data_IF_978661000311
#
_entry.id   IF_978661000311
#
_cell.length_a   1.000
_cell.length_b   1.000
_cell.length_c   1.000
_cell.angle_alpha   90.00
_cell.angle_beta   90.00
_cell.angle_gamma   90.00
#
_symmetry.space_group_name_H-M   'P 1'
#
loop_
_entity.id
_entity.type
_entity.pdbx_description
1 polymer ?
#
# COMPACT_ATOMS: atom_id res chain seq x y z
N UNK A 1 -17.78 -47.48 11.66
CA UNK A 1 -17.09 -45.24 11.14
C UNK A 1 -16.02 -45.41 10.35
N UNK A 2 -16.75 -45.04 9.34
CA UNK A 2 -16.13 -44.88 7.80
C UNK A 2 -15.30 -43.61 7.76
N UNK A 3 -13.63 -44.03 7.48
CA UNK A 3 -13.16 -42.92 7.36
C UNK A 3 -12.50 -42.39 5.98
N UNK A 4 -12.97 -41.14 5.65
CA UNK A 4 -12.82 -40.82 4.41
C UNK A 4 -11.02 -41.37 4.06
N UNK A 5 -10.69 -41.96 3.02
CA UNK A 5 -9.89 -41.76 2.45
C UNK A 5 -9.01 -40.50 1.98
N UNK A 6 -7.85 -40.05 2.85
CA UNK A 6 -7.16 -38.72 2.66
C UNK A 6 -6.76 -38.62 1.22
N UNK A 7 -7.19 -39.15 -0.40
CA UNK A 7 -7.21 -38.25 -1.45
C UNK A 7 -8.52 -38.20 -2.13
N UNK A 8 -9.87 -38.00 -0.83
CA UNK A 8 -11.29 -37.39 -1.90
C UNK A 8 -11.07 -36.08 -1.18
N UNK A 9 -10.59 -35.52 -0.10
CA UNK A 9 -10.32 -34.17 0.74
C UNK A 9 -10.17 -33.04 -0.73
N UNK A 10 -9.42 -33.49 -1.35
CA UNK A 10 -9.45 -32.00 -2.62
C UNK A 10 -10.75 -31.66 -3.33
N UNK A 11 -11.20 -33.06 -3.89
CA UNK A 11 -12.43 -32.35 -4.44
C UNK A 11 -13.69 -32.13 -3.47
N UNK A 12 -13.85 -32.41 -2.34
CA UNK A 12 -14.68 -32.11 -1.67
C UNK A 12 -14.59 -30.21 -1.37
N UNK A 13 -13.50 -29.62 -1.60
CA UNK A 13 -13.22 -28.37 -0.89
C UNK A 13 -13.68 -27.91 -2.35
N UNK A 14 -13.21 -28.21 -3.92
CA UNK A 14 -13.77 -27.74 -4.93
C UNK A 14 -15.50 -27.43 -5.01
N UNK A 15 -16.36 -29.37 -4.52
CA UNK A 15 -17.55 -29.36 -5.14
C UNK A 15 -18.06 -28.06 -3.64
N UNK A 16 -18.04 -27.63 -2.77
CA UNK A 16 -18.32 -27.03 -1.75
C UNK A 16 -18.56 -25.41 -2.05
N UNK A 17 -17.51 -25.22 -3.39
CA UNK A 17 -17.72 -23.52 -4.21
C UNK A 17 -17.32 -22.53 -2.53
N UNK A 18 -16.36 -23.15 -1.97
CA UNK A 18 -15.38 -22.07 -1.14
C UNK A 18 -14.61 -21.19 -1.64
N UNK A 19 -15.49 -20.02 -2.70
CA UNK A 19 -14.70 -18.82 -2.96
C UNK A 19 -14.40 -18.43 -1.84
N UNK A 20 -12.48 -18.08 -1.40
CA UNK A 20 -12.40 -17.71 -0.20
C UNK A 20 -12.56 -15.74 -0.90
N UNK A 21 -13.72 -15.67 -0.92
CA UNK A 21 -14.22 -14.25 -0.56
C UNK A 21 -13.33 -14.05 0.87
N UNK A 22 -12.32 -13.37 0.71
CA UNK A 22 -11.78 -12.65 1.45
C UNK A 22 -12.53 -11.14 1.38
N UNK A 23 -13.56 -10.89 2.80
CA UNK A 23 -14.06 -9.74 2.98
C UNK A 23 -13.06 -8.79 3.03
N UNK A 24 -13.17 -7.69 2.00
CA UNK A 24 -11.79 -6.70 1.96
C UNK A 24 -12.51 -5.70 3.23
N UNK A 25 -11.63 -5.39 4.85
CA UNK A 25 -11.95 -5.00 4.91
C UNK A 25 -11.49 -3.68 5.53
N UNK A 26 -12.33 -2.69 4.61
CA UNK A 26 -11.97 -1.43 4.25
C UNK A 26 -11.14 -0.66 5.38
N UNK A 27 -11.59 -1.02 6.52
CA UNK A 27 -11.45 -0.11 7.98
C UNK A 27 -10.28 -1.26 9.17
N UNK A 28 -9.46 -0.23 9.52
CA UNK A 28 -7.93 -0.70 10.21
C UNK A 28 -8.82 -1.50 11.87
N UNK A 29 -8.11 -1.89 12.61
CA UNK A 29 -8.15 -2.08 13.79
C UNK A 29 -8.22 -0.90 14.68
N UNK A 30 -8.96 -0.60 16.01
CA UNK A 30 -8.82 0.66 16.54
C UNK A 30 -6.94 0.74 17.39
N UNK A 31 -6.68 1.85 17.70
CA UNK A 31 -5.62 1.97 18.26
C UNK A 31 -5.82 1.40 19.58
N UNK A 32 -4.65 0.60 20.11
CA UNK A 32 -5.25 -0.27 21.37
C UNK A 32 -4.82 0.85 22.44
N UNK A 33 -4.09 2.06 22.33
CA UNK A 33 -3.30 2.83 23.41
C UNK A 33 -3.94 3.98 23.24
N UNK A 34 -4.78 4.27 22.85
CA UNK A 34 -5.73 5.61 22.58
C UNK A 34 -6.33 6.37 23.29
N UNK A 35 -6.92 4.91 24.54
CA UNK A 35 -7.26 5.14 25.86
C UNK A 35 -6.29 5.43 27.33
N UNK A 36 -5.16 4.91 26.79
CA UNK A 36 -4.43 5.48 28.27
C UNK A 36 -3.36 6.77 27.74
N UNK A 37 -3.60 7.20 26.62
CA UNK A 37 -3.06 8.88 26.20
C UNK A 37 -4.12 9.69 25.14
N UNK A 38 -5.48 10.01 26.45
CA UNK A 38 -6.49 10.77 25.60
C UNK A 38 -5.82 12.05 25.37
N UNK A 39 -5.08 13.01 25.69
CA UNK A 39 -4.58 14.08 25.55
C UNK A 39 -3.60 14.25 24.90
N UNK A 40 -3.04 12.78 23.60
CA UNK A 40 -1.63 12.33 22.95
C UNK A 40 -2.74 12.25 21.70
N UNK A 41 -1.55 12.51 20.21
CA UNK A 41 -1.53 12.32 19.20
C UNK A 41 -1.26 10.28 18.94
N UNK A 42 -2.48 9.59 19.03
CA UNK A 42 -1.51 7.93 18.65
C UNK A 42 -2.31 7.38 17.89
N UNK A 43 -1.50 6.39 17.68
CA UNK A 43 -2.20 5.67 15.97
C UNK A 43 -0.81 5.34 15.28
N UNK A 44 -1.01 4.64 14.24
CA UNK A 44 0.21 4.23 13.00
C UNK A 44 -0.27 4.77 11.78
N UNK A 45 0.92 5.37 11.08
CA UNK A 45 1.08 5.17 9.51
C UNK A 45 1.99 4.52 8.69
N UNK A 46 1.21 3.29 8.38
CA UNK A 46 2.62 2.38 7.84
C UNK A 46 2.21 3.10 6.30
N UNK A 47 3.37 3.04 5.67
CA UNK A 47 3.68 4.21 4.28
C UNK A 47 4.75 2.76 3.55
N UNK A 48 4.18 3.28 2.01
CA UNK A 48 5.10 2.75 1.27
C UNK A 48 5.82 3.49 0.24
N UNK A 49 6.98 3.46 -0.19
CA UNK A 49 7.42 4.35 -0.91
C UNK A 49 8.17 3.53 -2.14
N UNK A 50 7.57 3.58 -3.60
CA UNK A 50 8.47 3.28 -4.78
C UNK A 50 8.60 4.21 -5.80
N UNK A 51 9.75 3.78 -6.20
CA UNK A 51 9.95 4.37 -7.40
C UNK A 51 9.37 3.62 -8.83
N UNK A 52 8.88 4.33 -9.18
CA UNK A 52 8.50 4.09 -10.72
C UNK A 52 8.83 4.67 -12.09
N UNK A 53 9.58 3.77 -12.83
CA UNK A 53 10.24 4.51 -14.29
C UNK A 53 8.97 4.72 -15.18
N UNK A 54 9.11 6.38 -15.25
CA UNK A 54 7.71 6.51 -16.31
C UNK A 54 8.88 7.34 -17.09
N UNK A 55 8.14 7.20 -18.63
CA UNK A 55 8.88 7.73 -19.60
C UNK A 55 8.87 9.49 -19.54
N UNK A 56 10.23 9.55 -19.80
CA UNK A 56 10.70 11.21 -19.30
C UNK A 56 9.88 12.13 -20.44
N UNK A 57 8.95 11.65 -21.25
CA UNK A 57 7.99 12.39 -22.30
C UNK A 57 6.85 12.90 -21.24
N UNK A 58 6.84 11.78 -20.43
CA UNK A 58 5.42 12.47 -18.87
C UNK A 58 6.03 12.88 -17.82
N UNK A 59 7.38 12.87 -17.54
CA UNK A 59 8.13 13.23 -16.28
C UNK A 59 8.20 14.93 -17.39
N UNK A 60 8.60 14.97 -18.40
CA UNK A 60 8.63 16.47 -19.05
C UNK A 60 7.12 17.28 -18.87
N UNK A 61 6.54 16.64 -19.38
CA UNK A 61 5.04 17.30 -19.60
C UNK A 61 4.48 17.52 -18.39
N UNK A 62 4.76 16.87 -16.87
CA UNK A 62 4.39 17.62 -15.25
C UNK A 62 5.11 17.98 -15.05
N UNK A 63 6.47 18.28 -15.64
CA UNK A 63 7.18 19.43 -14.96
C UNK A 63 7.52 20.43 -15.35
N UNK A 64 7.55 21.86 -14.63
CA UNK A 64 7.52 22.85 -15.80
C UNK A 64 8.64 23.40 -16.44
N UNK A 65 8.63 23.72 -17.18
CA UNK A 65 10.00 24.12 -18.38
C UNK A 65 11.19 25.33 -18.13
N UNK A 66 10.53 26.10 -16.89
CA UNK A 66 11.44 26.58 -16.05
C UNK A 66 12.61 25.51 -15.28
N UNK A 67 12.07 24.77 -15.17
CA UNK A 67 13.47 23.56 -14.37
C UNK A 67 13.68 22.59 -15.15
N UNK A 68 15.07 22.31 -15.24
CA UNK A 68 15.41 21.25 -15.49
C UNK A 68 15.32 20.56 -14.72
N UNK A 69 15.52 18.98 -15.96
CA UNK A 69 15.48 17.60 -15.20
C UNK A 69 16.75 17.27 -14.86
N UNK A 70 16.92 16.45 -13.68
CA UNK A 70 17.71 15.94 -13.39
C UNK A 70 18.19 14.61 -13.37
N UNK A 71 18.33 14.32 -15.03
CA UNK A 71 18.46 12.97 -15.66
C UNK A 71 19.75 12.27 -14.91
N UNK A 72 21.12 13.10 -14.93
CA UNK A 72 22.39 12.67 -14.48
C UNK A 72 22.28 12.32 -13.25
N UNK A 73 21.55 13.06 -12.41
CA UNK A 73 22.04 12.43 -11.14
C UNK A 73 21.29 11.81 -10.48
N UNK A 74 19.90 11.37 -11.41
CA UNK A 74 19.13 9.87 -11.01
C UNK A 74 19.98 8.53 -11.62
N UNK A 75 20.53 8.85 -12.55
CA UNK A 75 21.35 7.73 -13.27
C UNK A 75 22.35 7.58 -12.48
N UNK A 76 22.88 8.36 -11.86
CA UNK A 76 24.21 7.95 -10.81
C UNK A 76 23.14 7.10 -9.82
N UNK A 77 22.00 7.85 -9.01
CA UNK A 77 21.83 7.07 -8.01
C UNK A 77 21.19 6.07 -8.32
N UNK A 78 19.95 5.48 -9.50
CA UNK A 78 19.56 4.72 -10.13
C UNK A 78 20.11 4.13 -10.92
N UNK A 79 21.24 3.11 -10.98
CA UNK A 79 22.36 2.72 -12.28
C UNK A 79 21.08 1.88 -13.39
N UNK A 80 20.14 1.34 -12.39
CA UNK A 80 19.54 0.00 -13.09
C UNK A 80 18.15 0.79 -13.53
N UNK A 81 17.72 2.00 -13.69
CA UNK A 81 16.40 2.74 -14.06
C UNK A 81 16.75 2.75 -15.24
N UNK A 82 15.62 1.80 -16.44
CA UNK A 82 15.87 1.85 -17.46
C UNK A 82 15.91 3.18 -18.86
N UNK A 83 16.49 3.00 -19.47
CA UNK A 83 17.27 4.15 -20.54
C UNK A 83 15.38 4.81 -21.24
N UNK A 84 15.65 6.00 -21.05
CA UNK A 84 14.34 6.69 -21.70
C UNK A 84 13.07 7.04 -20.66
N UNK A 85 13.77 6.16 -18.84
CA UNK A 85 12.74 6.45 -18.05
C UNK A 85 13.02 7.61 -16.88
N UNK A 86 12.32 8.13 -16.22
CA UNK A 86 12.19 9.13 -15.34
C UNK A 86 11.95 8.69 -14.03
N UNK A 87 12.43 8.88 -13.08
CA UNK A 87 12.38 8.53 -11.88
C UNK A 87 10.67 9.22 -11.00
N UNK A 88 9.79 8.69 -11.13
CA UNK A 88 8.34 8.97 -10.37
C UNK A 88 8.16 8.29 -9.14
N UNK A 89 8.20 8.48 -7.44
CA UNK A 89 8.13 8.68 -6.08
C UNK A 89 6.52 8.69 -6.12
N UNK A 90 5.92 7.05 -5.66
CA UNK A 90 4.92 6.99 -5.45
C UNK A 90 4.99 6.62 -3.48
N UNK A 91 4.15 7.10 -3.39
CA UNK A 91 4.22 7.03 -1.74
C UNK A 91 2.68 6.46 -1.74
N UNK A 92 2.35 5.51 -0.59
CA UNK A 92 0.82 5.51 -0.37
C UNK A 92 1.04 4.94 1.22
N UNK A 93 0.13 5.68 1.84
CA UNK A 93 0.42 5.26 3.01
C UNK A 93 -1.07 4.55 3.52
N UNK A 94 -1.10 4.02 4.45
CA UNK A 94 -2.05 3.56 5.61
C UNK A 94 -2.30 3.66 6.82
N UNK A 95 -3.63 4.53 6.71
CA UNK A 95 -3.54 5.17 8.51
C UNK A 95 -3.95 3.65 9.22
N UNK A 96 -4.14 3.84 10.38
CA UNK A 96 -4.41 2.75 11.41
C UNK A 96 -4.88 3.80 13.04
N UNK A 97 -5.75 4.25 12.85
CA UNK A 97 -6.56 4.78 14.04
C UNK A 97 -5.94 6.10 14.44
N UNK A 98 -4.94 6.83 14.14
CA UNK A 98 -4.60 8.30 14.42
C UNK A 98 -5.33 9.51 14.18
N UNK A 99 -5.10 9.50 15.75
CA UNK A 99 -6.47 10.47 16.33
C UNK A 99 -5.94 10.88 17.70
N UNK A 100 -6.95 12.00 18.07
CA UNK A 100 -6.63 12.41 19.81
C UNK A 100 -7.94 12.86 20.07
N UNK A 101 -8.42 12.14 20.76
CA UNK A 101 -9.64 11.92 21.50
C UNK A 101 -10.70 11.77 20.41
N UNK A 102 -11.77 12.30 20.45
CA UNK A 102 -12.85 12.14 19.92
C UNK A 102 -12.68 12.42 17.78
N UNK A 103 -11.31 13.06 17.39
CA UNK A 103 -10.73 13.97 16.36
C UNK A 103 -9.78 12.70 15.74
N UNK A 104 -9.80 11.64 14.40
CA UNK A 104 -9.91 10.95 13.55
C UNK A 104 -9.70 11.12 12.44
N UNK A 105 -8.32 10.47 11.75
CA UNK A 105 -8.57 10.25 10.43
C UNK A 105 -9.28 9.06 9.73
N UNK A 106 -10.00 9.57 8.87
CA UNK A 106 -10.73 8.68 8.65
C UNK A 106 -9.78 7.77 7.35
N UNK A 107 -10.25 6.10 7.83
CA UNK A 107 -9.61 5.24 6.87
C UNK A 107 -10.30 5.16 5.28
N UNK A 108 -9.39 4.93 4.24
CA UNK A 108 -10.05 5.25 2.57
C UNK A 108 -11.35 4.41 2.57
N UNK A 109 -12.19 5.63 2.00
CA UNK A 109 -13.29 5.33 1.41
C UNK A 109 -13.00 4.60 -0.04
#
# INVERSE_FOLDING_TARGET
MLLLPNSLLPLLCVALGASAQGTCKSQSLPNPIASQYPQNVTGTLNGTLVILPIPMALARSMIPAKYNILTSAYRTLLPTLPEGMYPAFLQAVYDHDVGLGDYKIADFS
#
